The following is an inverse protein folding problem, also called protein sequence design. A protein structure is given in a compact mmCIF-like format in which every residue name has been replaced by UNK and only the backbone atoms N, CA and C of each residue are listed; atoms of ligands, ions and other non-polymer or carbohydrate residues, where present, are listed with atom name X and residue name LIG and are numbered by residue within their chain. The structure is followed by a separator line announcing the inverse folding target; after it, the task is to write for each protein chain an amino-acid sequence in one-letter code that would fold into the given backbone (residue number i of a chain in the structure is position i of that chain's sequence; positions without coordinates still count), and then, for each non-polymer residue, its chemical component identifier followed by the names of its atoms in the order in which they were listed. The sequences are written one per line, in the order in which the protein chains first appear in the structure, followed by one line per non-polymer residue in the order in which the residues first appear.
data_IF_030116697176
#
_entry.id   IF_030116697176
#
_cell.length_a   1.000
_cell.length_b   1.000
_cell.length_c   1.000
_cell.angle_alpha   90.00
_cell.angle_beta   90.00
_cell.angle_gamma   90.00
#
_symmetry.space_group_name_H-M   'P 1'
#
loop_
_entity.id
_entity.type
_entity.pdbx_description
1 polymer ?
#
# COMPACT_ATOMS: atom_id res chain seq x y z
N UNK A 1 -78.89 -104.05 48.14
CA UNK A 1 -78.44 -103.37 47.42
C UNK A 1 -79.07 -102.15 46.87
N UNK A 2 -80.08 -102.63 45.94
CA UNK A 2 -80.85 -101.37 45.27
C UNK A 2 -81.82 -100.86 46.10
N UNK A 3 -82.46 -100.95 47.23
CA UNK A 3 -82.98 -100.50 48.61
C UNK A 3 -81.91 -99.67 49.00
N UNK A 4 -81.09 -100.13 49.72
CA UNK A 4 -79.77 -99.58 50.39
C UNK A 4 -79.66 -98.03 49.21
N UNK A 5 -79.40 -98.05 48.49
CA UNK A 5 -79.12 -97.33 46.98
C UNK A 5 -80.10 -96.13 47.17
N UNK A 6 -81.26 -96.76 47.38
CA UNK A 6 -82.62 -95.63 46.95
C UNK A 6 -82.91 -94.96 48.40
N UNK A 7 -82.12 -95.73 49.34
CA UNK A 7 -82.43 -94.75 50.97
C UNK A 7 -81.62 -94.07 50.88
N UNK A 8 -79.87 -93.85 50.67
CA UNK A 8 -78.42 -92.93 50.34
C UNK A 8 -79.47 -91.76 49.74
N UNK A 9 -79.55 -92.08 48.46
CA UNK A 9 -80.17 -91.30 47.57
C UNK A 9 -81.45 -90.40 48.13
N UNK A 10 -82.21 -91.12 48.81
CA UNK A 10 -83.22 -90.09 49.34
C UNK A 10 -82.84 -89.42 51.37
N UNK A 11 -81.71 -90.23 51.85
CA UNK A 11 -81.33 -89.36 52.71
C UNK A 11 -80.69 -88.19 52.41
N UNK A 12 -79.71 -87.95 50.91
CA UNK A 12 -79.29 -86.61 50.71
C UNK A 12 -80.21 -85.57 50.25
N UNK A 13 -81.55 -85.89 50.05
CA UNK A 13 -82.55 -85.00 50.02
C UNK A 13 -82.92 -85.31 48.30
N UNK A 14 -82.85 -86.27 47.78
CA UNK A 14 -82.62 -86.61 46.40
C UNK A 14 -83.76 -87.43 45.89
N UNK A 15 -84.54 -87.05 45.06
CA UNK A 15 -85.33 -88.41 44.41
C UNK A 15 -84.84 -89.78 43.98
N UNK A 16 -84.90 -91.06 44.81
CA UNK A 16 -84.40 -91.67 43.87
C UNK A 16 -84.73 -92.54 42.26
N UNK A 17 -84.55 -92.18 41.57
CA UNK A 17 -84.73 -92.41 40.28
C UNK A 17 -83.98 -93.84 39.53
N UNK A 18 -84.48 -94.39 38.80
CA UNK A 18 -84.10 -95.74 38.24
C UNK A 18 -82.72 -95.60 37.29
N UNK A 19 -82.35 -94.11 36.73
CA UNK A 19 -81.11 -93.45 36.72
C UNK A 19 -79.83 -93.84 37.64
N UNK A 20 -80.49 -92.44 38.75
CA UNK A 20 -79.76 -92.15 40.23
C UNK A 20 -79.28 -93.88 40.84
N UNK A 21 -80.00 -94.29 40.33
CA UNK A 21 -79.85 -95.99 41.41
C UNK A 21 -78.67 -96.64 40.44
N UNK A 22 -79.11 -96.57 39.16
CA UNK A 22 -78.18 -97.55 38.13
C UNK A 22 -76.80 -96.55 38.34
N UNK A 23 -76.17 -95.31 38.41
CA UNK A 23 -75.13 -94.29 38.54
C UNK A 23 -74.58 -94.89 39.87
N UNK A 24 -75.47 -94.87 41.07
CA UNK A 24 -74.74 -94.87 42.04
C UNK A 24 -74.23 -96.59 42.32
N UNK A 25 -74.47 -97.68 41.78
CA UNK A 25 -74.30 -98.80 41.79
C UNK A 25 -73.14 -98.87 40.61
N UNK A 26 -73.23 -98.36 39.76
CA UNK A 26 -72.22 -98.18 38.63
C UNK A 26 -72.26 -99.38 37.39
N UNK A 27 -74.09 -99.81 37.94
CA UNK A 27 -74.62 -100.33 36.40
C UNK A 27 -75.67 -100.76 37.30
N UNK A 28 -76.49 -101.60 36.52
CA UNK A 28 -77.65 -102.52 36.21
C UNK A 28 -78.62 -102.10 35.31
N UNK A 29 -79.28 -103.72 35.43
CA UNK A 29 -80.47 -103.18 34.09
C UNK A 29 -81.51 -102.66 34.35
N UNK A 30 -82.34 -101.31 33.96
CA UNK A 30 -83.59 -100.43 34.28
C UNK A 30 -84.62 -101.66 34.54
N UNK A 31 -84.94 -102.97 33.65
CA UNK A 31 -85.77 -103.71 34.08
C UNK A 31 -85.73 -104.44 35.45
N UNK A 32 -84.39 -104.39 35.72
CA UNK A 32 -84.60 -104.92 36.83
C UNK A 32 -84.41 -104.11 38.40
N UNK A 33 -83.86 -102.92 38.04
CA UNK A 33 -84.37 -101.98 38.83
C UNK A 33 -85.19 -101.08 39.04
N UNK A 34 -86.49 -100.90 38.24
CA UNK A 34 -87.61 -100.68 37.91
C UNK A 34 -88.79 -101.09 38.90
N UNK A 35 -88.79 -102.32 38.88
CA UNK A 35 -89.98 -103.29 40.23
C UNK A 35 -89.19 -102.80 41.39
N UNK A 36 -87.90 -103.11 41.40
CA UNK A 36 -87.31 -102.81 43.13
C UNK A 36 -87.88 -101.37 43.82
N UNK A 37 -87.29 -100.64 42.60
CA UNK A 37 -87.35 -98.74 43.03
C UNK A 37 -89.08 -98.72 42.91
N UNK A 38 -89.93 -99.42 42.32
CA UNK A 38 -91.51 -99.10 42.64
C UNK A 38 -91.98 -100.30 44.03
N UNK A 39 -91.32 -101.45 44.67
CA UNK A 39 -91.53 -101.93 45.61
C UNK A 39 -90.59 -100.52 47.24
N UNK A 40 -89.40 -100.61 46.60
CA UNK A 40 -89.10 -99.42 47.72
C UNK A 40 -90.11 -98.00 47.76
N UNK A 41 -90.74 -97.19 46.48
CA UNK A 41 -91.32 -96.23 46.74
C UNK A 41 -92.75 -97.02 47.54
N UNK A 42 -93.04 -97.53 47.17
CA UNK A 42 -94.36 -98.48 48.65
C UNK A 42 -93.99 -98.75 49.80
N UNK A 43 -92.78 -99.12 49.66
CA UNK A 43 -92.43 -99.38 51.11
C UNK A 43 -91.96 -97.86 52.11
N UNK A 44 -91.33 -96.78 51.28
CA UNK A 44 -90.75 -95.79 51.78
C UNK A 44 -91.36 -93.95 51.59
N UNK A 45 -92.84 -94.09 50.86
CA UNK A 45 -93.73 -93.32 50.90
C UNK A 45 -94.17 -93.28 52.14
N UNK A 46 -93.86 -92.08 52.98
CA UNK A 46 -94.58 -92.48 54.45
C UNK A 46 -95.68 -92.77 54.39
N UNK A 47 -95.78 -94.14 55.38
CA UNK A 47 -97.90 -94.10 55.15
C UNK A 47 -97.88 -92.80 55.93
N UNK A 48 -99.57 -92.29 54.84
CA UNK A 48 -99.89 -91.12 55.54
C UNK A 48 -99.83 -90.95 57.00
N UNK A 49 -99.24 -90.22 57.35
CA UNK A 49 -99.30 -90.12 58.47
C UNK A 49 -99.87 -89.98 59.88
N UNK A 50 -99.61 -91.33 60.64
CA UNK A 50 -101.16 -91.56 61.63
C UNK A 50 -101.49 -90.00 62.12
N UNK A 51 -102.29 -89.82 61.83
CA UNK A 51 -102.79 -88.62 62.07
C UNK A 51 -102.96 -88.41 63.77
N UNK A 52 -101.85 -87.41 64.12
CA UNK A 52 -101.24 -87.44 65.44
C UNK A 52 -102.74 -86.74 65.94
N UNK A 53 -103.29 -86.68 67.39
CA UNK A 53 -103.75 -85.80 67.55
C UNK A 53 -103.59 -84.65 67.50
N UNK A 54 -103.87 -83.22 67.04
CA UNK A 54 -104.23 -82.37 67.15
C UNK A 54 -103.46 -81.69 68.42
N UNK A 55 -101.79 -81.10 68.08
CA UNK A 55 -101.11 -80.45 69.35
C UNK A 55 -102.57 -79.58 70.43
N UNK A 56 -102.23 -80.09 72.14
CA UNK A 56 -102.79 -78.77 72.14
C UNK A 56 -103.04 -77.52 72.01
N UNK A 57 -103.59 -76.63 71.93
CA UNK A 57 -103.77 -75.09 71.94
C UNK A 57 -102.65 -74.49 72.53
N UNK A 58 -102.50 -74.78 74.04
CA UNK A 58 -101.39 -73.96 74.63
C UNK A 58 -100.06 -74.52 74.10
N UNK A 59 -99.51 -75.43 73.82
CA UNK A 59 -98.39 -75.58 73.08
C UNK A 59 -98.49 -74.89 71.93
N UNK A 60 -99.22 -75.24 71.20
CA UNK A 60 -99.07 -74.17 70.26
C UNK A 60 -98.81 -73.01 69.81
N UNK A 61 -100.47 -72.37 71.08
CA UNK A 61 -99.73 -70.69 71.20
C UNK A 61 -98.44 -70.69 71.82
N UNK A 62 -98.10 -71.29 72.38
CA UNK A 62 -96.83 -71.09 73.08
C UNK A 62 -95.46 -70.86 71.92
N UNK A 63 -95.62 -72.00 70.91
CA UNK A 63 -94.94 -72.33 70.03
C UNK A 63 -94.86 -70.84 68.74
N UNK A 64 -96.04 -70.33 68.41
CA UNK A 64 -96.50 -69.06 68.03
C UNK A 64 -95.84 -68.41 68.53
N UNK A 65 -95.65 -67.55 69.48
CA UNK A 65 -95.49 -66.73 70.34
C UNK A 65 -93.73 -66.60 70.37
N UNK A 66 -93.46 -67.59 70.56
CA UNK A 66 -91.58 -68.24 70.87
C UNK A 66 -91.48 -67.96 69.17
N UNK A 67 -91.68 -68.35 67.86
CA UNK A 67 -91.91 -68.10 66.51
C UNK A 67 -91.84 -66.77 66.12
N UNK A 68 -92.83 -65.92 66.45
CA UNK A 68 -92.98 -64.52 66.49
C UNK A 68 -92.13 -63.70 67.01
N UNK A 69 -91.53 -64.32 68.05
CA UNK A 69 -90.25 -63.39 68.35
C UNK A 69 -88.85 -63.58 68.23
N UNK A 70 -89.06 -64.59 67.51
CA UNK A 70 -87.74 -64.93 66.92
C UNK A 70 -87.55 -64.33 65.17
N UNK A 71 -89.01 -64.52 64.96
CA UNK A 71 -89.19 -63.64 63.62
C UNK A 71 -88.62 -62.27 63.69
N UNK A 72 -89.67 -61.75 64.28
CA UNK A 72 -89.33 -60.82 64.93
C UNK A 72 -88.16 -59.71 65.34
N UNK A 73 -87.22 -60.84 65.85
CA UNK A 73 -85.70 -60.47 66.16
C UNK A 73 -85.12 -60.29 64.67
N UNK A 74 -85.25 -61.60 64.23
CA UNK A 74 -84.45 -61.67 62.90
C UNK A 74 -84.58 -60.88 61.88
N UNK A 75 -85.98 -60.24 61.62
CA UNK A 75 -86.23 -59.24 60.78
C UNK A 75 -85.61 -57.97 61.24
N UNK A 76 -85.65 -57.76 62.77
CA UNK A 76 -84.96 -55.93 63.05
C UNK A 76 -83.39 -56.73 62.48
N UNK A 77 -82.79 -57.33 62.99
CA UNK A 77 -81.33 -58.00 62.75
C UNK A 77 -81.00 -57.60 61.36
N UNK A 78 -81.88 -57.82 60.34
CA UNK A 78 -81.88 -58.08 58.90
C UNK A 78 -81.77 -56.74 58.38
N UNK A 79 -82.86 -55.70 58.91
CA UNK A 79 -82.74 -54.42 58.97
C UNK A 79 -81.71 -53.73 59.27
N UNK A 80 -81.30 -53.93 60.45
CA UNK A 80 -80.30 -52.97 60.94
C UNK A 80 -78.78 -53.43 60.18
N UNK A 81 -78.47 -54.78 59.60
CA UNK A 81 -77.52 -55.08 58.63
C UNK A 81 -77.68 -54.26 57.51
N UNK A 82 -79.03 -54.29 56.89
CA UNK A 82 -79.20 -53.57 55.66
C UNK A 82 -78.64 -52.07 55.57
N UNK A 83 -79.48 -51.41 56.82
CA UNK A 83 -79.11 -50.18 57.24
C UNK A 83 -77.48 -49.90 57.02
N UNK A 84 -76.69 -50.79 57.81
CA UNK A 84 -75.30 -50.74 58.38
C UNK A 84 -74.55 -50.78 56.50
N UNK A 85 -74.90 -51.64 56.19
CA UNK A 85 -74.64 -51.98 54.51
C UNK A 85 -74.51 -50.76 53.39
N UNK A 86 -75.71 -50.05 53.46
CA UNK A 86 -75.77 -48.84 53.20
C UNK A 86 -75.45 -47.65 53.23
N UNK A 87 -74.91 -47.89 54.55
CA UNK A 87 -74.20 -46.69 55.48
C UNK A 87 -72.59 -46.85 54.66
N UNK A 88 -72.18 -48.31 54.79
CA UNK A 88 -70.79 -48.40 54.03
C UNK A 88 -70.47 -47.85 52.87
N UNK A 89 -71.77 -48.65 52.04
CA UNK A 89 -71.54 -48.12 50.56
C UNK A 89 -71.77 -46.55 49.97
N UNK A 90 -72.59 -45.99 51.13
CA UNK A 90 -72.49 -44.47 50.98
C UNK A 90 -71.43 -43.45 51.60
N UNK A 91 -70.78 -44.24 52.32
CA UNK A 91 -69.38 -43.73 52.62
C UNK A 91 -68.35 -44.29 51.48
N UNK A 92 -68.14 -45.58 50.88
CA UNK A 92 -67.11 -45.47 50.15
C UNK A 92 -67.32 -44.90 48.99
N UNK A 93 -68.44 -44.66 48.20
CA UNK A 93 -69.06 -43.92 47.23
C UNK A 93 -68.31 -43.11 47.23
N UNK A 94 -68.86 -41.58 48.77
CA UNK A 94 -67.99 -40.62 48.73
C UNK A 94 -66.33 -40.87 48.93
N UNK A 95 -65.49 -41.77 49.50
CA UNK A 95 -64.41 -41.68 49.27
C UNK A 95 -63.47 -42.14 48.18
N UNK A 96 -64.45 -42.30 47.14
CA UNK A 96 -64.15 -42.81 45.95
C UNK A 96 -64.13 -41.51 45.26
N UNK A 97 -65.07 -40.63 45.60
CA UNK A 97 -65.63 -39.54 44.44
C UNK A 97 -64.00 -38.42 45.37
N UNK A 98 -64.07 -38.58 46.09
CA UNK A 98 -63.14 -37.95 46.62
C UNK A 98 -61.86 -37.89 46.15
N UNK A 99 -61.48 -39.62 46.40
CA UNK A 99 -60.02 -39.67 45.39
C UNK A 99 -60.04 -39.55 43.87
N UNK A 100 -61.15 -39.73 43.56
CA UNK A 100 -61.31 -38.97 42.00
C UNK A 100 -61.11 -38.28 41.70
N UNK A 101 -61.60 -36.71 42.07
CA UNK A 101 -61.67 -35.65 42.22
C UNK A 101 -59.96 -35.19 42.70
N UNK A 102 -59.63 -36.11 43.99
CA UNK A 102 -57.75 -35.46 43.79
C UNK A 102 -56.74 -36.05 42.50
N UNK A 103 -57.82 -37.35 42.14
CA UNK A 103 -56.46 -37.82 40.73
C UNK A 103 -56.58 -36.67 39.81
N UNK A 104 -57.93 -36.34 39.62
CA UNK A 104 -58.18 -35.07 38.52
C UNK A 104 -57.55 -33.45 38.50
N UNK A 105 -57.19 -33.83 39.92
CA UNK A 105 -56.43 -32.30 40.36
C UNK A 105 -55.33 -32.78 40.30
N UNK A 106 -54.83 -33.60 40.81
CA UNK A 106 -53.28 -33.97 40.39
C UNK A 106 -52.73 -34.08 39.21
N UNK A 107 -53.90 -34.75 38.24
CA UNK A 107 -53.59 -35.12 36.89
C UNK A 107 -53.51 -33.24 36.31
N UNK A 108 -54.38 -32.66 36.64
CA UNK A 108 -54.57 -31.06 36.44
C UNK A 108 -53.20 -30.26 36.28
N UNK A 109 -52.41 -30.50 37.30
CA UNK A 109 -51.49 -29.79 38.00
C UNK A 109 -50.05 -30.78 37.08
N UNK A 110 -49.85 -31.73 37.04
CA UNK A 110 -49.03 -32.48 36.79
C UNK A 110 -49.04 -32.14 35.53
N UNK A 111 -50.25 -31.79 34.21
CA UNK A 111 -50.06 -31.76 32.85
C UNK A 111 -49.35 -29.93 32.52
N UNK A 112 -50.02 -29.01 34.14
CA UNK A 112 -49.77 -27.97 34.10
C UNK A 112 -48.16 -27.48 34.03
N UNK A 113 -48.03 -28.56 34.63
CA UNK A 113 -46.78 -28.64 35.08
C UNK A 113 -45.28 -28.79 33.92
N UNK A 114 -45.74 -29.70 33.47
CA UNK A 114 -45.45 -30.23 31.91
C UNK A 114 -45.14 -29.00 31.04
N UNK A 115 -46.42 -28.32 30.98
CA UNK A 115 -46.61 -27.20 30.17
C UNK A 115 -45.59 -26.35 30.25
N UNK A 116 -45.63 -25.94 31.32
CA UNK A 116 -44.65 -25.00 32.05
C UNK A 116 -43.64 -25.00 31.95
N UNK A 117 -42.73 -26.47 32.01
CA UNK A 117 -41.00 -27.16 31.99
C UNK A 117 -40.98 -27.15 30.04
N UNK A 118 -42.45 -27.46 29.26
CA UNK A 118 -41.99 -27.18 27.49
C UNK A 118 -41.72 -25.88 27.51
N UNK A 119 -42.31 -25.06 27.89
CA UNK A 119 -42.20 -23.37 27.69
C UNK A 119 -40.82 -22.98 27.92
N UNK A 120 -40.89 -23.20 29.51
CA UNK A 120 -39.46 -23.09 29.76
C UNK A 120 -37.56 -23.54 29.43
N UNK A 121 -37.90 -24.51 29.06
CA UNK A 121 -37.06 -25.41 27.54
C UNK A 121 -36.95 -24.64 26.69
N UNK A 122 -38.19 -25.03 25.57
CA UNK A 122 -38.12 -23.97 24.76
C UNK A 122 -37.65 -22.72 24.28
N UNK A 123 -37.96 -21.64 25.88
CA UNK A 123 -37.65 -20.39 25.92
C UNK A 123 -36.14 -20.56 26.23
N UNK A 124 -35.34 -21.36 26.91
CA UNK A 124 -34.08 -21.34 27.51
C UNK A 124 -33.28 -21.92 26.05
N UNK A 125 -34.18 -22.69 25.10
CA UNK A 125 -33.28 -22.80 23.77
C UNK A 125 -33.13 -22.03 22.85
N UNK A 126 -34.62 -21.06 22.25
CA UNK A 126 -34.47 -20.16 22.14
C UNK A 126 -33.07 -18.58 22.16
N UNK A 127 -33.27 -18.82 23.83
CA UNK A 127 -32.06 -17.68 24.25
C UNK A 127 -30.48 -17.96 23.67
N UNK A 128 -30.74 -19.49 24.18
CA UNK A 128 -29.24 -19.97 23.54
C UNK A 128 -28.75 -19.94 22.33
N UNK A 129 -30.03 -20.12 21.69
CA UNK A 129 -29.47 -19.58 19.67
C UNK A 129 -29.36 -18.38 19.18
N UNK A 130 -30.20 -17.64 20.35
CA UNK A 130 -29.99 -15.91 20.08
C UNK A 130 -28.59 -15.43 20.56
N UNK A 131 -27.98 -15.69 22.16
CA UNK A 131 -26.64 -15.33 22.50
C UNK A 131 -25.89 -16.00 21.59
N UNK A 132 -25.61 -17.33 21.33
CA UNK A 132 -24.80 -17.94 20.41
C UNK A 132 -24.47 -17.00 18.92
N UNK A 133 -25.73 -16.94 18.54
CA UNK A 133 -25.51 -15.67 16.96
C UNK A 133 -25.56 -14.63 17.58
N UNK A 134 -25.57 -13.55 18.88
CA UNK A 134 -24.86 -13.04 19.11
C UNK A 134 -23.77 -12.71 19.28
N UNK A 135 -22.76 -14.08 20.30
CA UNK A 135 -21.53 -14.55 20.28
C UNK A 135 -20.76 -14.98 18.88
N UNK A 136 -21.20 -14.83 18.14
CA UNK A 136 -20.60 -15.09 16.67
C UNK A 136 -20.26 -14.04 15.92
N UNK A 137 -21.68 -12.97 15.91
CA UNK A 137 -21.76 -11.51 15.38
C UNK A 137 -20.75 -10.98 16.04
N UNK A 138 -20.76 -10.65 17.34
CA UNK A 138 -19.46 -10.07 18.20
C UNK A 138 -17.85 -10.68 17.74
N UNK A 139 -17.50 -11.93 17.71
CA UNK A 139 -16.63 -12.19 17.18
C UNK A 139 -16.07 -11.76 16.06
N UNK A 140 -16.91 -12.22 14.64
CA UNK A 140 -16.96 -11.29 13.16
C UNK A 140 -16.61 -9.93 13.68
N UNK A 141 -17.32 -9.18 14.37
CA UNK A 141 -17.50 -7.43 14.16
C UNK A 141 -15.55 -7.70 14.58
N UNK A 142 -15.34 -7.82 15.78
CA UNK A 142 -14.28 -8.17 16.39
C UNK A 142 -12.63 -8.28 15.27
N UNK A 143 -12.89 -9.68 14.32
CA UNK A 143 -12.09 -9.70 13.71
C UNK A 143 -11.99 -8.93 12.14
N UNK A 144 -13.07 -8.33 12.09
CA UNK A 144 -13.24 -7.00 11.33
C UNK A 144 -12.31 -5.73 11.99
N UNK A 145 -12.90 -5.51 13.01
CA UNK A 145 -12.34 -4.42 13.84
C UNK A 145 -10.40 -4.49 13.55
N UNK A 146 -10.30 -5.85 14.19
CA UNK A 146 -9.08 -6.05 14.20
C UNK A 146 -8.18 -5.73 12.84
N UNK A 147 -8.80 -6.49 11.57
CA UNK A 147 -8.40 -6.17 10.30
C UNK A 147 -8.11 -4.80 10.02
N UNK A 148 -9.17 -3.99 9.93
CA UNK A 148 -9.17 -2.52 9.71
C UNK A 148 -8.43 -1.81 10.59
N UNK A 149 -7.87 -2.01 12.06
CA UNK A 149 -7.02 -1.48 12.79
C UNK A 149 -5.62 -1.75 12.05
N UNK A 150 -5.09 -3.22 11.59
CA UNK A 150 -3.74 -3.41 11.01
C UNK A 150 -3.76 -2.65 10.01
N UNK A 151 -4.87 -2.85 9.18
CA UNK A 151 -4.85 -1.71 7.58
C UNK A 151 -4.54 -0.21 7.77
N UNK A 152 -5.62 0.35 8.93
CA UNK A 152 -4.66 1.47 9.27
C UNK A 152 -3.65 1.72 9.55
N UNK A 153 -2.64 0.71 10.74
CA UNK A 153 -1.52 1.13 10.84
C UNK A 153 -0.67 0.94 9.58
N UNK A 154 -0.75 0.11 8.62
CA UNK A 154 0.34 0.26 7.51
C UNK A 154 -0.35 1.12 6.61
N UNK A 155 -1.59 1.89 6.59
CA UNK A 155 -1.21 3.33 5.85
C UNK A 155 -0.78 3.97 6.13
N UNK A 156 -0.68 4.38 7.92
CA UNK A 156 0.03 5.17 8.76
C UNK A 156 1.87 5.26 8.88
N UNK A 157 2.23 3.51 8.67
CA UNK A 157 3.54 3.37 8.30
C UNK A 157 3.79 4.32 6.78
N UNK A 158 2.77 3.43 5.47
CA UNK A 158 3.01 3.80 4.28
C UNK A 158 3.11 5.37 4.04
N UNK A 159 2.37 6.36 4.78
CA UNK A 159 2.07 7.32 4.72
C UNK A 159 3.17 8.12 5.48
N UNK A 160 3.58 8.00 6.47
CA UNK A 160 5.19 8.59 7.27
C UNK A 160 6.69 7.87 5.92
N UNK A 161 6.66 6.68 5.47
CA UNK A 161 7.36 7.00 4.64
C UNK A 161 7.49 7.80 3.36
N UNK A 162 6.07 8.33 2.79
CA UNK A 162 5.80 8.58 1.70
C UNK A 162 6.43 10.50 2.21
N UNK A 163 5.72 10.54 3.41
CA UNK A 163 6.50 11.62 3.92
C UNK A 163 7.73 12.78 3.61
N UNK A 164 8.38 11.24 4.65
CA UNK A 164 10.05 11.15 4.71
C UNK A 164 10.72 11.24 3.15
N UNK A 165 10.16 10.35 2.36
CA UNK A 165 10.64 10.96 0.68
C UNK A 165 10.68 12.02 0.17
N UNK A 166 9.23 12.36 0.58
CA UNK A 166 9.13 13.60 0.02
C UNK A 166 9.92 14.66 0.40
N UNK A 167 10.36 14.75 1.97
CA UNK A 167 10.95 15.69 2.57
C UNK A 167 12.54 15.41 2.04
N UNK A 168 12.98 14.13 1.79
CA UNK A 168 14.86 13.71 1.57
C UNK A 168 14.52 14.46 -0.34
N UNK A 169 13.16 14.35 -0.67
CA UNK A 169 13.57 15.26 -2.19
C UNK A 169 13.35 16.90 -2.09
N UNK A 170 12.59 17.71 -1.34
CA UNK A 170 12.39 18.81 -1.08
C UNK A 170 13.48 19.37 -0.61
N UNK A 171 14.53 18.39 0.25
CA UNK A 171 16.09 19.04 0.34
C UNK A 171 17.11 18.55 -0.66
N UNK A 172 16.68 17.45 -1.52
CA UNK A 172 17.50 17.77 -2.33
C UNK A 172 17.61 18.85 -3.77
N UNK A 173 15.75 18.68 -3.91
CA UNK A 173 15.69 20.13 -5.04
C UNK A 173 16.29 21.75 -4.32
N UNK A 174 16.09 22.04 -3.09
CA UNK A 174 16.41 23.10 -2.70
C UNK A 174 18.36 22.99 -2.68
N UNK A 175 18.95 22.25 -2.49
CA UNK A 175 20.44 22.10 -2.66
C UNK A 175 21.03 21.68 -4.54
N UNK A 176 19.78 21.27 -5.29
CA UNK A 176 19.96 21.36 -6.40
C UNK A 176 20.00 22.99 -7.14
N UNK A 177 19.06 23.61 -6.67
CA UNK A 177 18.45 25.20 -6.93
C UNK A 177 19.91 25.94 -6.32
N UNK A 178 20.60 25.72 -5.09
CA UNK A 178 21.21 26.45 -4.56
C UNK A 178 22.93 26.10 -5.41
N UNK A 179 23.16 24.50 -6.02
CA UNK A 179 24.06 24.51 -6.44
C UNK A 179 23.63 25.24 -8.41
N UNK A 180 22.52 25.15 -8.72
CA UNK A 180 22.24 25.61 -9.96
C UNK A 180 22.79 27.72 -9.76
N UNK A 181 22.20 27.97 -8.94
CA UNK A 181 22.49 29.58 -8.25
C UNK A 181 23.91 29.58 -8.37
N UNK A 182 24.80 28.63 -7.73
CA UNK A 182 26.46 28.89 -7.86
C UNK A 182 27.32 28.97 -8.79
N UNK A 183 26.67 28.02 -9.99
CA UNK A 183 26.95 27.84 -11.09
C UNK A 183 26.70 28.66 -12.01
N UNK A 184 25.52 29.63 -11.89
CA UNK A 184 24.78 31.24 -13.01
C UNK A 184 25.65 32.16 -12.67
N UNK A 185 26.08 32.28 -11.17
CA UNK A 185 27.55 33.29 -10.68
C UNK A 185 28.49 33.08 -11.01
N UNK A 186 29.00 32.11 -10.62
CA UNK A 186 30.23 31.39 -11.68
C UNK A 186 30.43 31.70 -13.06
N UNK A 187 29.25 31.15 -13.88
CA UNK A 187 29.30 31.37 -15.01
C UNK A 187 29.31 32.65 -15.47
N UNK A 188 28.55 33.65 -14.66
CA UNK A 188 28.74 35.34 -14.88
C UNK A 188 29.89 35.96 -14.71
N UNK A 189 30.64 35.61 -13.64
CA UNK A 189 32.01 35.67 -13.49
C UNK A 189 33.12 35.50 -14.45
N UNK A 190 32.81 34.27 -14.96
CA UNK A 190 33.71 33.75 -16.35
C UNK A 190 33.52 34.54 -17.42
N UNK A 191 32.21 34.79 -17.90
CA UNK A 191 31.63 35.65 -18.98
C UNK A 191 31.96 37.08 -19.06
N UNK A 192 32.53 37.62 -17.42
CA UNK A 192 33.08 38.86 -17.58
C UNK A 192 34.12 38.70 -17.69
N UNK A 193 35.06 37.81 -17.22
CA UNK A 193 36.41 37.85 -17.35
C UNK A 193 36.95 37.26 -19.10
N UNK A 194 36.10 36.56 -19.59
CA UNK A 194 36.15 36.53 -21.23
C UNK A 194 36.18 37.60 -22.17
N UNK A 195 34.83 38.66 -21.25
CA UNK A 195 34.34 39.50 -21.93
C UNK A 195 35.80 41.25 -22.12
N UNK A 196 36.50 40.78 -21.12
CA UNK A 196 37.52 41.75 -20.43
C UNK A 196 39.19 41.07 -21.06
N UNK A 197 39.41 39.68 -21.26
CA UNK A 197 40.32 39.15 -21.87
C UNK A 197 39.81 39.39 -23.87
N UNK A 198 38.86 39.79 -24.02
CA UNK A 198 37.81 39.75 -25.56
C UNK A 198 38.84 41.24 -25.52
N UNK A 199 38.06 42.67 -24.77
CA UNK A 199 38.86 43.46 -24.56
C UNK A 199 40.81 43.58 -24.73
N UNK A 200 40.98 43.25 -24.05
CA UNK A 200 42.53 43.44 -23.80
C UNK A 200 43.10 42.77 -25.13
N UNK A 201 42.43 41.71 -25.22
CA UNK A 201 42.87 41.39 -26.95
C UNK A 201 42.69 42.05 -27.82
N UNK A 202 41.73 42.91 -27.92
CA UNK A 202 41.45 43.98 -29.26
C UNK A 202 42.43 45.47 -29.12
N UNK A 203 42.52 45.37 -27.38
CA UNK A 203 43.52 46.66 -27.43
C UNK A 203 44.73 46.07 -28.28
N UNK A 204 45.28 45.09 -27.78
CA UNK A 204 46.55 44.48 -28.26
C UNK A 204 46.35 44.25 -29.70
N UNK A 205 45.35 43.59 -30.29
CA UNK A 205 46.05 44.14 -31.69
C UNK A 205 45.59 45.38 -32.12
N UNK A 206 44.86 46.07 -31.69
CA UNK A 206 45.20 47.73 -32.09
C UNK A 206 46.55 48.12 -32.09
N UNK A 207 47.26 47.90 -30.83
CA UNK A 207 49.05 48.02 -30.38
C UNK A 207 49.64 47.49 -31.64
N UNK A 208 49.40 46.23 -31.49
CA UNK A 208 50.03 45.41 -32.42
C UNK A 208 49.95 46.06 -34.42
N UNK A 209 49.12 46.10 -34.73
CA UNK A 209 48.57 47.11 -35.86
C UNK A 209 49.30 48.62 -35.98
N UNK A 210 49.09 49.49 -34.72
CA UNK A 210 49.62 50.50 -34.74
C UNK A 210 51.40 50.27 -34.94
N UNK A 211 51.76 49.27 -34.02
CA UNK A 211 53.19 48.99 -34.23
C UNK A 211 53.80 48.27 -36.27
N UNK A 212 52.89 47.81 -36.28
CA UNK A 212 53.28 47.08 -37.67
C UNK A 212 52.57 48.62 -39.02
N UNK A 213 51.99 49.67 -38.58
CA UNK A 213 52.24 50.96 -39.59
C UNK A 213 53.38 51.93 -39.20
N UNK A 214 53.80 51.83 -37.94
CA UNK A 214 55.28 52.41 -37.46
C UNK A 214 56.21 51.53 -37.81
N UNK A 215 56.31 50.42 -37.85
CA UNK A 215 57.65 49.59 -38.25
C UNK A 215 57.18 50.22 -40.02
N UNK A 216 56.19 49.64 -40.77
CA UNK A 216 55.89 50.40 -41.89
C UNK A 216 56.56 51.69 -42.53
N UNK A 217 55.91 52.23 -41.25
CA UNK A 217 56.35 54.09 -42.04
C UNK A 217 58.14 54.15 -41.61
N UNK A 218 58.72 53.50 -40.29
CA UNK A 218 59.97 53.29 -39.99
C UNK A 218 60.70 52.85 -41.33
N UNK A 219 60.17 51.68 -41.93
CA UNK A 219 60.86 50.82 -43.12
C UNK A 219 60.60 51.97 -44.31
N UNK A 220 60.01 52.64 -44.24
CA UNK A 220 59.52 53.94 -45.43
C UNK A 220 60.59 54.75 -45.09
N UNK A 221 60.80 55.31 -44.30
CA UNK A 221 61.58 56.14 -43.66
C UNK A 221 63.39 55.92 -44.05
N UNK A 222 63.77 54.55 -43.16
CA UNK A 222 64.73 54.04 -44.39
C UNK A 222 64.93 53.61 -45.26
N UNK A 223 63.79 53.74 -45.77
CA UNK A 223 64.16 53.56 -47.61
C UNK A 223 64.04 55.04 -48.41
N UNK A 224 63.64 55.80 -47.97
CA UNK A 224 63.90 57.57 -48.25
C UNK A 224 65.09 57.80 -47.86
N UNK A 225 66.19 57.32 -46.48
CA UNK A 225 66.95 57.86 -45.72
C UNK A 225 68.49 57.40 -46.97
N UNK A 226 67.48 56.20 -47.23
CA UNK A 226 68.73 54.84 -48.33
C UNK A 226 69.06 56.26 -49.60
N UNK A 227 67.80 56.50 -50.20
CA UNK A 227 67.62 57.23 -51.13
C UNK A 227 68.23 58.53 -51.19
N UNK A 228 67.84 58.92 -50.19
CA UNK A 228 68.65 60.59 -49.80
C UNK A 228 69.88 60.17 -49.64
N UNK A 229 70.53 59.10 -49.31
CA UNK A 229 72.12 58.69 -48.70
C UNK A 229 73.12 58.55 -50.16
N UNK A 230 72.06 57.96 -51.18
CA UNK A 230 72.46 57.09 -52.54
C UNK A 230 72.51 58.71 -53.10
N UNK A 231 71.86 59.47 -52.62
CA UNK A 231 71.65 60.94 -53.87
C UNK A 231 72.62 61.76 -53.83
N UNK A 232 72.67 61.89 -51.84
CA UNK A 232 74.14 62.67 -51.73
C UNK A 232 75.33 62.19 -52.12
N UNK A 233 75.36 60.85 -52.12
CA UNK A 233 76.72 60.42 -52.69
C UNK A 233 76.68 60.32 -53.90
N UNK A 234 75.86 60.25 -54.67
CA UNK A 234 75.77 60.95 -56.23
C UNK A 234 76.36 62.47 -56.38
N UNK A 235 75.86 63.43 -55.64
CA UNK A 235 76.11 64.40 -55.65
C UNK A 235 77.60 64.93 -55.01
N UNK A 236 77.80 64.02 -54.29
CA UNK A 236 79.41 64.15 -53.12
C UNK A 236 80.38 63.75 -53.81
N UNK A 237 79.88 62.61 -55.57
CA UNK A 237 80.76 62.05 -56.49
C UNK A 237 80.77 63.17 -57.46
N UNK A 238 79.45 64.01 -57.80
CA UNK A 238 79.88 64.77 -58.79
C UNK A 238 80.41 66.25 -58.11
N UNK A 239 80.71 66.46 -56.70
CA UNK A 239 81.43 67.67 -56.54
C UNK A 239 83.03 67.35 -56.46
N UNK A 240 83.15 65.93 -55.98
CA UNK A 240 84.43 65.35 -56.21
C UNK A 240 85.12 65.31 -57.40
N UNK A 241 84.18 65.06 -58.61
CA UNK A 241 84.24 65.68 -60.34
C UNK A 241 84.60 66.87 -60.84
N UNK A 242 83.97 67.82 -60.13
CA UNK A 242 84.15 69.21 -60.20
C UNK A 242 85.23 69.43 -59.92
N UNK A 243 85.35 69.12 -58.83
CA UNK A 243 86.91 69.57 -57.92
C UNK A 243 88.13 68.38 -58.96
N UNK A 244 88.14 68.13 -59.46
CA UNK A 244 88.80 67.33 -60.25
C UNK A 244 88.93 68.08 -61.73
N UNK A 245 88.21 68.63 -62.01
CA UNK A 245 88.28 69.10 -63.60
C UNK A 245 89.05 70.77 -62.97
N UNK A 246 88.07 71.33 -62.01
CA UNK A 246 88.88 72.46 -61.43
C UNK A 246 90.52 72.50 -61.24
N UNK A 247 90.72 71.56 -60.41
CA UNK A 247 92.17 71.19 -60.36
C UNK A 247 93.25 70.47 -61.66
N UNK A 248 92.65 69.99 -62.55
CA UNK A 248 93.35 70.30 -63.42
C UNK A 248 92.82 71.30 -64.90
N UNK A 249 92.19 72.34 -64.67
CA UNK A 249 92.26 73.92 -65.12
C UNK A 249 93.30 74.39 -64.83
N UNK A 250 93.24 74.57 -63.08
CA UNK A 250 94.55 75.16 -62.54
C UNK A 250 96.05 74.89 -62.89
N UNK A 251 96.00 73.57 -63.46
CA UNK A 251 97.33 72.76 -63.56
C UNK A 251 98.07 73.34 -65.01
N UNK A 252 96.75 73.54 -66.18
CA UNK A 252 96.89 74.04 -67.29
C UNK A 252 97.28 75.53 -67.64
N UNK A 253 96.85 76.54 -66.24
CA UNK A 253 96.55 78.08 -66.59
C UNK A 253 98.51 77.93 -65.73
N UNK A 254 99.00 76.79 -64.59
CA UNK A 254 99.81 77.40 -64.60
C UNK A 254 101.43 76.73 -65.35
N UNK A 255 101.14 75.58 -66.04
CA UNK A 255 101.75 75.47 -67.61
C UNK A 255 101.93 76.83 -68.55
N UNK A 256 100.74 77.01 -68.95
CA UNK A 256 100.57 78.61 -69.87
C UNK A 256 101.81 79.86 -69.43
N UNK A 257 101.28 79.86 -67.54
CA UNK A 257 102.24 81.08 -67.59
C UNK A 257 103.95 80.78 -67.10
N UNK A 258 104.36 79.71 -66.92
CA UNK A 258 105.46 79.53 -67.66
C UNK A 258 105.91 79.61 -69.16
N UNK A 259 105.15 78.87 -69.74
CA UNK A 259 105.79 79.32 -71.31
C UNK A 259 105.87 80.89 -72.01
N UNK A 260 104.95 81.51 -71.13
CA UNK A 260 105.24 83.27 -71.35
C UNK A 260 106.43 83.71 -70.42
N UNK A 261 107.08 83.06 -69.27
CA UNK A 261 108.16 83.73 -68.93
C UNK A 261 109.59 83.36 -70.15
N UNK A 262 109.29 81.94 -70.30
CA UNK A 262 110.51 81.66 -71.32
C UNK A 262 110.39 82.66 -72.89
N UNK A 263 108.97 83.34 -73.12
CA UNK A 263 108.87 84.22 -74.46
C UNK A 263 109.60 85.82 -73.68
N UNK A 264 109.37 86.58 -72.38
CA UNK A 264 109.97 87.28 -71.87
C UNK A 264 111.32 87.13 -71.60
N UNK A 265 111.82 86.45 -71.32
CA UNK A 265 113.38 86.69 -71.34
C UNK A 265 114.34 86.27 -72.42
N UNK A 266 113.34 85.96 -73.45
CA UNK A 266 114.45 85.92 -74.65
C UNK A 266 113.77 87.27 -75.89
N UNK A 267 112.92 88.09 -75.38
CA UNK A 267 112.85 89.68 -75.12
C UNK A 267 113.83 90.54 -74.82
N UNK A 268 114.26 90.43 -74.19
CA UNK A 268 115.43 90.92 -73.17
C UNK A 268 116.45 90.83 -73.75
N UNK A 269 116.80 89.68 -74.28
CA UNK A 269 118.21 89.85 -74.88
C UNK A 269 118.67 90.43 -75.79
N UNK A 270 117.27 90.23 -76.82
CA UNK A 270 117.46 91.55 -78.34
C UNK A 270 117.35 92.60 -77.99
N UNK A 271 116.96 93.06 -76.93
CA UNK A 271 116.97 94.67 -76.51
C UNK A 271 118.48 95.29 -76.41
N UNK A 272 118.73 94.34 -75.33
CA UNK A 272 120.49 94.39 -75.49
C UNK A 272 121.29 94.65 -76.74
N UNK A 273 120.82 94.09 -77.49
CA UNK A 273 121.86 94.00 -78.84
C UNK A 273 121.34 95.28 -79.65
N UNK A 274 120.60 95.90 -79.07
CA UNK A 274 119.82 97.19 -80.50
C UNK A 274 120.84 98.52 -79.77
N UNK A 275 120.62 98.49 -78.39
CA UNK A 275 121.70 99.32 -77.79
C UNK A 275 123.02 99.56 -77.83
N UNK A 276 123.99 98.38 -77.98
CA UNK A 276 125.03 98.32 -78.63
C UNK A 276 125.68 99.20 -80.04
N UNK A 277 124.46 98.51 -80.89
CA UNK A 277 124.53 99.43 -82.37
C UNK A 277 124.05 101.02 -82.40
N UNK A 278 123.75 101.29 -81.76
CA UNK A 278 123.16 102.64 -81.67
C UNK A 278 124.49 103.53 -81.37
N UNK A 279 125.41 103.21 -80.46
CA UNK A 279 126.94 103.82 -80.20
C UNK A 279 127.64 103.52 -81.22
N UNK A 280 127.44 103.01 -82.43
CA UNK A 280 128.44 103.04 -83.15
C UNK A 280 128.31 103.57 -84.47
N UNK A 281 126.61 103.92 -84.71
CA UNK A 281 126.47 105.30 -85.58
C UNK A 281 126.92 106.09 -85.33
N UNK A 282 126.50 106.81 -83.76
CA UNK A 282 126.78 107.74 -83.14
C UNK A 282 128.42 108.65 -83.82
N UNK A 283 129.39 107.84 -83.86
CA UNK A 283 130.96 107.72 -84.22
C UNK A 283 130.94 107.98 -85.48
N UNK A 284 130.11 107.96 -86.26
CA UNK A 284 130.27 108.10 -88.05
C UNK A 284 129.76 109.02 -88.81
N UNK A 285 128.44 109.49 -88.14
CA UNK A 285 128.01 110.68 -88.60
C UNK A 285 128.51 112.06 -88.53
N UNK A 286 129.46 112.30 -87.79
CA UNK A 286 130.37 113.96 -87.83
C UNK A 286 131.41 114.24 -88.70
N UNK A 287 131.97 113.09 -89.03
CA UNK A 287 133.31 113.36 -89.90
C UNK A 287 132.98 113.60 -91.48
N UNK A 288 132.41 113.93 -91.94
CA UNK A 288 131.88 114.11 -92.97
C UNK A 288 131.13 115.21 -93.70
N UNK A 289 131.28 116.93 -93.77
CA UNK A 289 131.19 117.48 -94.44
C UNK A 289 131.78 119.04 -94.44
N UNK A 290 133.25 119.57 -94.25
CA UNK A 290 133.87 120.46 -94.88
C UNK A 290 134.21 120.03 -96.44
N UNK A 291 134.73 120.91 -97.35
CA UNK A 291 135.11 122.06 -97.24
C UNK A 291 135.21 123.68 -98.28
N UNK A 292 135.91 124.99 -98.14
CA UNK A 292 136.79 125.37 -99.03
C UNK A 292 135.95 127.00 -99.81
N UNK A 293 136.70 127.92 -100.09
CA UNK A 293 138.13 129.24 -99.90
C UNK A 293 137.41 130.51 -100.77
N UNK A 294 138.72 131.16 -100.52
CA UNK A 294 138.62 132.02 -101.18
C UNK A 294 138.05 133.55 -101.23
N UNK A 295 137.84 135.18 -100.62
CA UNK A 295 139.49 135.89 -101.17
C UNK A 295 139.54 137.49 -100.71
N UNK A 296 140.49 138.32 -100.73
CA UNK A 296 141.17 139.63 -100.95
C UNK A 296 140.48 140.76 -100.32
N UNK A 297 140.84 141.33 -99.61
CA UNK A 297 141.50 142.82 -99.52
C UNK A 297 140.29 144.07 -99.33
N UNK A 298 141.04 144.94 -98.32
CA UNK A 298 140.11 146.33 -97.48
C UNK A 298 139.64 145.68 -96.59
#
# INVERSE_FOLDING_TARGET
MIFEAADAIAREGRAPTVLAIRDRMGGGSPNTISPHLATWKEQNEAKPAESLPPLPDSVQSAMRQVWGSAWQDAQTQLEAEREALASIRKELEKERAEMMSEIERLDGELEQSREETQQGTEALEAEKRSHDQTRSEVRETKAVSEEQRRRTEKLEEELRDARRDAQEQSTRATRMESDLQHTQRDLATAQKQAQKITLELDGQKEKLARLEQDSASEKRHTAELKEVIKATGKKNDQLTQQLEEEHQALIQVKQAEADLRIEVATLKERAAHIDDLKEQVKMLQGQLAKPRPVSKKT
#
